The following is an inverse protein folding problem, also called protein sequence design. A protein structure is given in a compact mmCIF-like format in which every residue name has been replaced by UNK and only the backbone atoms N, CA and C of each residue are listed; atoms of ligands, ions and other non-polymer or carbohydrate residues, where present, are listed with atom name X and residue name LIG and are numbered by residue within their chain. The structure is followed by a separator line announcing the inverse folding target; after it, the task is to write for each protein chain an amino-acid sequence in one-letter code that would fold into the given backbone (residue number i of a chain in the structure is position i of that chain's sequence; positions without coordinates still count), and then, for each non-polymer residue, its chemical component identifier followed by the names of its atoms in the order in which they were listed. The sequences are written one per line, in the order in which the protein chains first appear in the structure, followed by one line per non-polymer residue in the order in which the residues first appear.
data_IF_512110962174
#
_entry.id   IF_512110962174
#
_cell.length_a   1.000
_cell.length_b   1.000
_cell.length_c   1.000
_cell.angle_alpha   90.00
_cell.angle_beta   90.00
_cell.angle_gamma   90.00
#
_symmetry.space_group_name_H-M   'P 1'
#
loop_
_entity.id
_entity.type
_entity.pdbx_description
1 polymer ?
#
# COMPACT_ATOMS: atom_id res chain seq x y z
N UNK A 1 12.70 15.55 25.56
CA UNK A 1 12.43 15.06 24.58
C UNK A 1 11.02 14.51 24.64
N UNK A 2 10.24 15.62 23.71
CA UNK A 2 9.05 14.88 23.65
C UNK A 2 9.26 14.11 22.39
N UNK A 3 8.23 12.82 22.99
CA UNK A 3 8.26 11.70 22.21
C UNK A 3 7.42 11.73 20.49
N UNK A 4 8.06 10.09 19.93
CA UNK A 4 7.38 10.68 18.87
C UNK A 4 6.07 10.39 19.00
N UNK A 5 5.18 11.39 18.04
CA UNK A 5 4.27 11.43 17.79
C UNK A 5 2.90 10.34 17.59
N UNK A 6 1.96 10.25 17.67
CA UNK A 6 1.40 8.78 17.11
C UNK A 6 1.00 8.85 15.92
N UNK A 7 0.39 9.43 15.65
CA UNK A 7 0.47 9.72 13.91
C UNK A 7 1.47 9.27 13.27
N UNK A 8 2.76 10.02 13.42
CA UNK A 8 4.06 9.72 13.14
C UNK A 8 4.49 7.94 13.04
N UNK A 9 4.23 7.09 14.14
CA UNK A 9 4.37 6.05 14.77
C UNK A 9 3.08 5.47 14.01
N UNK A 10 2.09 5.87 13.39
CA UNK A 10 1.20 5.36 12.68
C UNK A 10 1.35 4.71 11.36
N UNK A 11 1.88 6.47 11.08
CA UNK A 11 2.20 6.28 9.45
C UNK A 11 3.45 5.49 9.28
N UNK A 12 4.71 5.21 10.27
CA UNK A 12 5.93 4.34 9.90
C UNK A 12 5.31 2.91 9.70
N UNK A 13 4.63 2.38 10.68
CA UNK A 13 4.13 1.55 10.73
C UNK A 13 3.50 0.77 9.24
N UNK A 14 2.45 1.65 8.88
CA UNK A 14 1.69 1.77 7.56
C UNK A 14 2.71 1.66 6.47
N UNK A 15 3.98 2.60 6.44
CA UNK A 15 4.78 2.49 5.52
C UNK A 15 5.48 0.94 5.25
N UNK A 16 5.55 0.46 6.45
CA UNK A 16 6.37 -1.20 6.99
C UNK A 16 5.80 -1.79 6.41
N UNK A 17 4.53 -1.91 6.61
CA UNK A 17 3.33 -3.05 6.32
C UNK A 17 3.34 -2.88 4.80
N UNK A 18 2.84 -1.73 4.53
CA UNK A 18 3.15 -1.62 2.39
C UNK A 18 4.37 -2.36 1.39
N UNK A 19 5.75 -2.23 2.25
CA UNK A 19 6.86 -2.78 1.86
C UNK A 19 6.78 -4.35 2.26
N UNK A 20 6.44 -5.07 3.31
CA UNK A 20 6.06 -6.19 3.50
C UNK A 20 5.24 -7.17 2.57
N UNK A 21 3.90 -6.31 2.64
CA UNK A 21 2.66 -6.66 1.80
C UNK A 21 3.44 -6.78 0.58
N UNK A 22 4.46 -6.09 -0.29
CA UNK A 22 4.74 -5.75 -1.52
C UNK A 22 5.95 -6.78 -1.64
N UNK A 23 6.46 -6.85 -0.95
CA UNK A 23 7.63 -8.13 -0.99
C UNK A 23 6.96 -9.72 -0.78
N UNK A 24 5.77 -10.05 0.19
CA UNK A 24 4.96 -10.91 -0.02
C UNK A 24 4.30 -11.37 -1.53
N UNK A 25 4.16 -10.34 -1.68
CA UNK A 25 3.63 -11.04 -3.33
C UNK A 25 4.08 -10.77 -4.11
N UNK A 26 5.47 -10.71 -4.12
CA UNK A 26 6.39 -10.19 -5.50
C UNK A 26 7.18 -12.06 -5.18
N UNK A 27 7.44 -12.04 -4.05
CA UNK A 27 8.68 -13.44 -4.02
C UNK A 27 7.32 -14.88 -4.04
N UNK A 28 5.91 -14.75 -3.07
CA UNK A 28 5.35 -15.99 -2.53
C UNK A 28 3.97 -16.12 -3.43
N UNK A 29 3.99 -17.40 -4.18
CA UNK A 29 2.88 -17.78 -5.40
C UNK A 29 1.73 -18.18 -4.79
N UNK A 30 1.15 -17.27 -4.48
CA UNK A 30 -0.29 -16.79 -4.36
C UNK A 30 -1.34 -16.54 -5.29
N UNK A 31 -1.18 -16.46 -6.37
CA UNK A 31 -2.12 -16.07 -7.66
C UNK A 31 -1.72 -17.64 -8.55
N UNK A 32 -3.62 -18.22 -8.67
CA UNK A 32 -3.70 -18.95 -9.24
C UNK A 32 -3.30 -18.73 -10.64
N UNK A 33 -2.77 -19.27 -11.36
CA UNK A 33 -2.87 -19.75 -13.01
C UNK A 33 -2.99 -21.02 -13.52
N UNK A 34 -3.65 -20.57 -14.79
CA UNK A 34 -3.97 -22.35 -15.39
C UNK A 34 -2.74 -22.18 -16.68
N UNK A 35 -2.87 -24.09 -16.64
CA UNK A 35 -1.63 -24.26 -17.39
C UNK A 35 -2.31 -25.53 -18.08
N UNK A 36 -1.63 -25.45 -19.45
CA UNK A 36 -2.22 -26.54 -20.62
C UNK A 36 -1.14 -27.72 -20.29
N UNK A 37 -1.33 -28.94 -19.22
CA UNK A 37 -0.74 -30.64 -19.02
C UNK A 37 -0.96 -31.41 -20.49
N UNK A 38 -1.97 -31.41 -21.09
CA UNK A 38 -1.84 -32.31 -21.79
C UNK A 38 -2.94 -32.06 -22.82
N UNK A 39 -2.28 -31.75 -24.26
CA UNK A 39 -3.62 -31.86 -25.48
C UNK A 39 -4.36 -33.21 -25.86
N UNK A 40 -5.36 -33.22 -25.23
CA UNK A 40 -6.33 -34.71 -25.49
C UNK A 40 -7.31 -34.87 -26.61
N UNK A 41 -7.30 -35.05 -28.03
CA UNK A 41 -8.38 -35.14 -28.33
C UNK A 41 -9.06 -33.76 -28.81
N UNK A 42 -8.36 -32.37 -28.78
CA UNK A 42 -9.00 -31.25 -28.73
C UNK A 42 -9.09 -30.08 -27.93
N UNK A 43 -9.22 -31.17 -26.60
CA UNK A 43 -9.56 -30.49 -25.15
C UNK A 43 -8.70 -29.78 -24.61
N UNK A 44 -8.24 -28.95 -23.87
CA UNK A 44 -7.17 -28.32 -23.61
C UNK A 44 -7.20 -28.78 -21.78
N UNK A 45 -6.51 -29.69 -21.28
CA UNK A 45 -6.67 -30.11 -19.71
C UNK A 45 -5.87 -29.23 -19.18
N UNK A 46 -6.86 -28.68 -18.48
CA UNK A 46 -5.79 -26.63 -17.50
C UNK A 46 -5.68 -27.65 -15.97
N UNK A 47 -4.54 -27.26 -15.51
CA UNK A 47 -3.45 -27.51 -14.21
C UNK A 47 -3.88 -26.27 -13.60
N UNK A 48 -4.39 -25.93 -12.48
CA UNK A 48 -4.39 -24.83 -11.78
C UNK A 48 -3.19 -24.98 -10.81
N UNK A 49 -2.14 -24.24 -11.14
CA UNK A 49 -0.59 -24.04 -10.01
C UNK A 49 -0.74 -22.62 -9.86
N UNK A 50 0.08 -22.66 -8.68
CA UNK A 50 0.28 -21.39 -8.32
C UNK A 50 1.45 -20.43 -8.37
N UNK A 51 1.48 -19.58 -8.58
CA UNK A 51 2.48 -18.78 -9.50
C UNK A 51 2.67 -17.21 -8.79
N UNK A 52 3.77 -16.46 -8.74
CA UNK A 52 3.94 -15.18 -8.26
C UNK A 52 2.90 -14.05 -8.83
N UNK A 53 3.24 -13.17 -8.32
CA UNK A 53 2.72 -12.02 -9.09
C UNK A 53 3.40 -11.70 -10.49
N UNK A 54 4.73 -11.29 -10.58
CA UNK A 54 5.50 -11.06 -11.30
C UNK A 54 4.92 -12.37 -11.98
N UNK A 55 4.98 -13.43 -12.17
CA UNK A 55 5.11 -14.51 -13.35
C UNK A 55 3.61 -14.63 -13.34
N UNK A 56 2.58 -14.12 -12.91
CA UNK A 56 1.24 -13.76 -13.51
C UNK A 56 1.44 -12.41 -14.45
N UNK A 57 1.59 -11.39 -14.02
CA UNK A 57 1.41 -10.53 -14.74
C UNK A 57 3.12 -9.54 -15.82
N UNK A 58 3.86 -10.09 -15.58
CA UNK A 58 5.30 -9.78 -16.04
C UNK A 58 5.55 -8.37 -14.90
N UNK A 59 6.66 -8.37 -15.20
CA UNK A 59 7.75 -7.09 -14.51
C UNK A 59 6.85 -5.14 -14.86
N UNK A 60 5.50 -5.30 -15.66
CA UNK A 60 4.75 -4.11 -15.33
C UNK A 60 3.94 -3.76 -14.12
N UNK A 61 3.81 -5.10 -13.74
CA UNK A 61 3.14 -4.94 -11.92
C UNK A 61 3.78 -4.33 -11.14
N UNK A 62 5.39 -4.35 -11.59
CA UNK A 62 6.24 -3.63 -10.16
C UNK A 62 5.94 -2.12 -9.85
N UNK A 63 5.35 -1.01 -10.74
CA UNK A 63 5.10 0.53 -10.11
C UNK A 63 3.68 0.04 -9.37
N UNK A 64 2.90 -1.02 -9.77
CA UNK A 64 1.55 -0.98 -9.24
C UNK A 64 1.99 -1.86 -7.66
N UNK A 65 2.83 -2.39 -7.59
CA UNK A 65 3.69 -2.78 -5.76
C UNK A 65 4.04 -1.47 -5.65
N UNK A 66 4.89 -0.64 -6.30
CA UNK A 66 5.57 0.53 -5.74
C UNK A 66 4.51 1.48 -5.13
N UNK A 67 3.64 2.14 -5.72
CA UNK A 67 2.75 3.17 -5.55
C UNK A 67 1.96 3.07 -4.08
N UNK A 68 1.93 2.09 -3.22
CA UNK A 68 0.88 2.12 -1.76
C UNK A 68 2.35 2.53 -0.80
N UNK A 69 3.77 2.41 -1.38
CA UNK A 69 4.67 2.17 -1.22
C UNK A 69 5.59 4.24 -0.67
N UNK A 70 5.05 4.62 -2.15
CA UNK A 70 5.21 6.00 -2.19
C UNK A 70 4.05 6.78 -1.28
N UNK A 71 2.80 6.29 -1.29
CA UNK A 71 1.89 6.95 -1.30
C UNK A 71 1.75 7.02 0.57
N UNK A 72 2.45 5.58 1.09
CA UNK A 72 2.66 5.85 2.65
C UNK A 72 3.60 6.81 3.36
N UNK A 73 4.64 6.88 2.16
CA UNK A 73 5.92 7.46 2.27
C UNK A 73 5.73 8.84 2.60
N UNK A 74 4.77 9.28 1.67
CA UNK A 74 4.42 10.71 1.70
C UNK A 74 3.28 10.96 2.89
N UNK A 75 2.50 10.02 3.46
CA UNK A 75 1.73 10.01 4.84
C UNK A 75 2.83 10.29 6.22
N UNK A 76 4.22 9.92 6.19
CA UNK A 76 5.45 9.60 6.65
C UNK A 76 5.63 11.37 7.24
N UNK A 77 5.83 12.08 5.60
CA UNK A 77 6.62 13.01 5.30
C UNK A 77 5.72 13.88 6.18
N UNK A 78 4.06 14.15 5.58
CA UNK A 78 3.15 14.71 6.28
C UNK A 78 3.38 14.55 7.69
N UNK A 79 2.85 13.51 8.11
CA UNK A 79 3.00 13.40 9.73
C UNK A 79 4.46 14.38 10.46
N UNK A 80 5.43 13.76 10.31
CA UNK A 80 6.28 14.96 10.42
C UNK A 80 6.64 16.19 10.10
N UNK A 81 6.33 16.99 9.00
CA UNK A 81 6.09 18.33 8.55
C UNK A 81 4.86 18.67 8.82
N UNK A 82 4.13 18.02 9.49
CA UNK A 82 2.57 18.68 9.99
C UNK A 82 2.81 18.58 11.27
N UNK A 83 4.03 18.43 12.85
CA UNK A 83 3.83 18.90 13.77
C UNK A 83 4.09 20.23 14.16
N UNK A 84 3.32 20.84 15.12
CA UNK A 84 3.55 21.87 15.54
C UNK A 84 5.08 22.23 16.20
N UNK A 85 5.88 22.62 15.42
CA UNK A 85 7.03 23.74 15.51
C UNK A 85 6.66 24.93 15.96
N UNK A 86 6.94 25.25 17.22
CA UNK A 86 6.41 27.25 17.16
C UNK A 86 6.62 28.39 16.09
N UNK A 87 6.60 27.49 14.92
CA UNK A 87 6.10 28.08 13.36
C UNK A 87 4.44 28.98 13.39
N UNK A 88 4.55 30.16 13.86
CA UNK A 88 3.04 30.89 13.56
C UNK A 88 2.56 30.43 12.27
N UNK A 89 3.34 29.80 11.42
CA UNK A 89 2.67 30.16 10.08
C UNK A 89 1.32 28.79 10.05
N UNK A 90 0.15 28.86 10.60
CA UNK A 90 -0.84 28.14 10.94
C UNK A 90 -1.22 27.44 9.12
N UNK A 91 -0.88 28.03 8.01
CA UNK A 91 -1.48 27.76 6.32
C UNK A 91 -0.20 26.45 5.71
N UNK A 92 1.18 27.02 6.73
CA UNK A 92 2.20 25.62 6.23
C UNK A 92 1.28 24.14 6.94
N UNK A 93 1.64 24.83 8.29
CA UNK A 93 0.82 23.64 9.05
C UNK A 93 -0.26 22.42 8.47
N UNK A 94 -1.47 23.27 8.04
CA UNK A 94 -3.13 22.78 7.69
C UNK A 94 -2.47 22.08 6.19
N UNK A 95 -1.39 22.82 5.14
CA UNK A 95 -1.02 22.57 4.08
C UNK A 95 -0.30 20.71 4.49
N UNK A 96 0.53 20.50 5.55
CA UNK A 96 1.24 19.50 5.60
C UNK A 96 -0.01 18.40 6.43
N UNK A 97 -0.85 18.63 7.01
CA UNK A 97 -1.75 17.46 7.65
C UNK A 97 -2.45 17.01 6.36
N UNK A 98 -3.13 17.84 5.71
CA UNK A 98 -3.61 17.78 4.63
C UNK A 98 -3.59 16.57 3.33
N UNK A 99 -2.04 16.53 3.54
CA UNK A 99 -1.48 15.37 2.79
C UNK A 99 -1.96 13.86 3.32
N UNK A 100 -1.33 14.12 4.73
CA UNK A 100 -1.85 12.59 5.51
C UNK A 100 -3.41 11.98 5.07
N UNK A 101 -4.24 13.27 4.73
CA UNK A 101 -5.92 12.67 4.00
C UNK A 101 -6.04 12.54 2.96
N UNK A 102 -5.02 13.34 2.32
CA UNK A 102 -5.05 12.67 0.80
C UNK A 102 -4.14 11.50 0.52
N UNK A 103 -3.04 11.25 1.27
CA UNK A 103 -2.80 9.83 1.21
C UNK A 103 -3.77 8.57 1.47
N UNK A 104 -4.19 9.14 2.68
CA UNK A 104 -5.57 7.79 3.32
C UNK A 104 -6.29 7.53 2.27
N UNK A 105 -7.18 8.76 1.76
CA UNK A 105 -8.27 8.81 0.28
C UNK A 105 -8.01 7.96 -1.15
N UNK A 106 -6.70 8.49 -1.10
CA UNK A 106 -5.71 7.58 -2.45
C UNK A 106 -5.56 5.80 -1.75
N UNK A 107 -5.37 5.21 -1.25
CA UNK A 107 -4.72 4.43 -0.39
C UNK A 107 -6.28 3.43 -0.52
N UNK A 108 -7.19 4.39 0.21
CA UNK A 108 -8.89 4.02 -0.22
C UNK A 108 -9.43 3.51 -1.29
N UNK A 109 -8.87 4.16 -2.59
CA UNK A 109 -8.89 4.09 -3.88
C UNK A 109 -8.25 2.83 -4.73
N UNK A 110 -7.43 2.67 -3.89
CA UNK A 110 -6.29 1.89 -4.69
C UNK A 110 -6.61 0.46 -4.16
N UNK A 111 -6.86 0.33 -2.52
CA UNK A 111 -7.18 -1.00 -2.59
C UNK A 111 -8.91 -1.00 -2.86
N UNK A 112 -9.79 -0.65 -2.84
CA UNK A 112 -10.76 -0.42 -3.46
C UNK A 112 -10.74 -1.06 -5.17
N UNK A 113 -10.46 -0.40 -6.04
CA UNK A 113 -10.09 -0.88 -7.26
C UNK A 113 -9.13 -2.00 -7.39
N UNK A 114 -8.35 -2.19 -6.81
CA UNK A 114 -7.68 -4.04 -6.59
C UNK A 114 -8.05 -4.65 -5.79
N UNK A 115 -9.44 -4.30 -4.80
CA UNK A 115 -9.84 -5.46 -3.94
C UNK A 115 -9.25 -6.84 -4.21
N UNK A 116 -10.01 -7.41 -5.27
CA UNK A 116 -9.87 -8.95 -5.85
C UNK A 116 -8.63 -9.82 -6.25
N UNK A 117 -7.66 -8.48 -6.67
CA UNK A 117 -6.32 -9.14 -6.93
C UNK A 117 -5.57 -8.51 -5.57
N UNK A 118 -4.64 -7.20 -5.71
CA UNK A 118 -3.60 -7.19 -4.57
C UNK A 118 -4.45 -6.12 -2.96
N UNK A 119 -5.17 -5.79 -3.74
CA UNK A 119 -5.44 -4.49 -2.95
C UNK A 119 -6.10 -5.00 -1.05
N UNK A 120 -6.04 -6.24 -1.02
CA UNK A 120 -6.62 -6.86 -0.01
C UNK A 120 -5.42 -6.87 0.78
N UNK A 121 -4.37 -7.45 0.50
CA UNK A 121 -2.91 -7.36 1.37
C UNK A 121 -2.22 -6.13 1.69
N UNK A 122 -3.42 -4.95 1.55
CA UNK A 122 -3.02 -3.41 1.55
C UNK A 122 -3.95 -2.92 2.63
N UNK A 123 -4.71 -3.76 3.24
CA UNK A 123 -5.86 -3.25 3.72
C UNK A 123 -5.39 -2.77 5.69
N UNK A 124 -4.01 -3.51 5.53
CA UNK A 124 -3.72 -2.80 7.63
C UNK A 124 -2.91 -1.90 7.19
N UNK A 125 -2.35 -1.72 6.01
CA UNK A 125 -1.34 -0.23 5.78
C UNK A 125 -2.52 1.02 5.45
N UNK A 126 -4.42 0.45 4.67
CA UNK A 126 -5.12 1.77 4.93
C UNK A 126 -5.46 1.76 6.21
N UNK A 127 -5.91 1.04 7.25
CA UNK A 127 -6.30 0.84 8.40
C UNK A 127 -5.65 2.09 9.32
N UNK A 128 -4.14 1.92 9.14
CA UNK A 128 -2.95 2.59 9.57
C UNK A 128 -2.89 4.02 9.19
N UNK A 129 -3.24 4.23 7.55
CA UNK A 129 -2.92 5.20 7.02
C UNK A 129 -3.91 6.64 7.67
N UNK A 130 -5.40 6.47 7.58
CA UNK A 130 -6.64 7.13 8.23
C UNK A 130 -6.46 6.68 9.33
N UNK A 131 -5.29 5.98 10.47
CA UNK A 131 -5.17 6.10 11.58
C UNK A 131 -3.99 8.05 11.51
N UNK A 132 -3.27 7.41 10.89
CA UNK A 132 -2.06 8.73 11.00
C UNK A 132 -2.76 9.63 10.72
N UNK A 133 -3.89 10.04 9.72
CA UNK A 133 -4.15 11.27 9.31
C UNK A 133 -5.52 11.81 10.34
N UNK A 134 -5.61 10.70 11.05
CA UNK A 134 -6.64 11.39 12.13
C UNK A 134 -6.35 11.64 13.17
N UNK A 135 -5.38 11.04 13.62
CA UNK A 135 -3.65 11.69 14.68
C UNK A 135 -3.38 12.96 14.23
N UNK A 136 -3.06 13.05 13.18
CA UNK A 136 -2.08 14.79 12.51
C UNK A 136 -3.17 15.95 12.73
N UNK A 137 -2.90 16.34 14.21
CA UNK A 137 -3.60 17.71 14.52
C UNK A 137 -2.53 18.71 15.24
#
# INVERSE_FOLDING_TARGET
MEGVRTSTILAGISHISTVISAVIIMFIPLFSAAEIVAPSGGLNQLSETKVTLVELNGTGVILTLIFPWVVTGLSVVSTIMGAPERRDDKRVLWRWRSYSWGAAIVMIFFVALSFTTLGIFYIPALALTIGAAVFNK
#
